data_IF_928647293512
#
_entry.id   IF_928647293512
#
_cell.length_a   1.000
_cell.length_b   1.000
_cell.length_c   1.000
_cell.angle_alpha   90.00
_cell.angle_beta   90.00
_cell.angle_gamma   90.00
#
_symmetry.space_group_name_H-M   'P 1'
#
loop_
_entity.id
_entity.type
_entity.pdbx_description
1 polymer ?
#
# COMPACT_ATOMS: atom_id res chain seq x y z
N UNK A 1 -11.63 17.16 6.46
CA UNK A 1 -12.65 18.39 5.50
C UNK A 1 -13.60 18.03 4.53
N UNK A 2 -15.01 18.09 4.83
CA UNK A 2 -15.98 17.83 4.08
C UNK A 2 -15.87 17.98 2.48
N UNK A 3 -16.37 17.18 1.56
CA UNK A 3 -16.36 18.11 0.46
C UNK A 3 -18.00 17.45 0.23
N UNK A 4 -18.66 17.18 0.86
CA UNK A 4 -20.60 16.98 0.43
C UNK A 4 -20.86 15.15 0.37
N UNK A 5 -19.65 14.83 -0.47
CA UNK A 5 -20.16 13.04 -0.58
C UNK A 5 -18.62 12.57 0.19
N UNK A 6 -17.85 13.85 0.77
CA UNK A 6 -16.93 12.50 2.02
C UNK A 6 -16.12 13.49 2.89
N UNK A 7 -15.52 12.83 3.27
CA UNK A 7 -15.11 13.97 4.50
C UNK A 7 -13.72 13.42 4.75
N UNK A 8 -12.74 13.70 4.19
CA UNK A 8 -11.18 13.51 3.88
C UNK A 8 -10.20 13.75 5.36
N UNK A 9 -9.98 13.01 5.63
CA UNK A 9 -9.12 12.44 6.83
C UNK A 9 -7.65 13.51 7.05
N UNK A 10 -7.32 15.04 6.62
CA UNK A 10 -6.33 15.54 7.02
C UNK A 10 -5.32 15.50 7.85
N UNK A 11 -5.60 14.66 8.98
CA UNK A 11 -5.00 14.27 10.54
C UNK A 11 -4.20 13.13 10.44
N UNK A 12 -4.63 12.57 9.26
CA UNK A 12 -3.73 10.64 9.32
C UNK A 12 -2.27 10.70 9.47
N UNK A 13 -1.59 11.23 8.53
CA UNK A 13 -0.25 11.45 8.12
C UNK A 13 0.21 11.38 9.64
N UNK A 14 -0.53 12.57 10.36
CA UNK A 14 0.31 13.05 12.11
C UNK A 14 -0.06 11.42 12.89
N UNK A 15 -0.91 11.16 12.62
CA UNK A 15 -1.55 9.65 13.68
C UNK A 15 -1.07 8.10 13.36
N UNK A 16 -0.71 8.12 11.80
CA UNK A 16 -0.30 6.95 11.36
C UNK A 16 0.79 7.23 10.15
N UNK A 17 1.88 8.01 10.35
CA UNK A 17 2.71 8.24 9.35
C UNK A 17 2.47 8.34 8.03
N UNK A 18 1.05 8.15 7.67
CA UNK A 18 0.99 7.94 6.02
C UNK A 18 -0.91 9.27 5.82
N UNK A 19 -0.41 9.78 4.93
CA UNK A 19 -1.84 10.38 4.60
C UNK A 19 -2.76 9.39 4.37
N UNK A 20 -4.48 9.95 4.18
CA UNK A 20 -5.65 9.00 3.68
C UNK A 20 -5.25 8.70 2.51
N UNK A 21 -5.67 7.42 1.90
CA UNK A 21 -5.52 6.30 0.86
C UNK A 21 -7.00 6.13 0.47
N UNK A 22 -7.14 6.47 -0.90
CA UNK A 22 -8.13 6.61 -1.58
C UNK A 22 -8.32 5.19 -2.05
N UNK A 23 -9.48 4.59 -1.40
CA UNK A 23 -10.07 3.06 -2.02
C UNK A 23 -11.05 3.42 -3.38
N UNK A 24 -10.94 3.28 -4.63
CA UNK A 24 -11.35 3.44 -5.79
C UNK A 24 -12.78 2.76 -6.00
N UNK A 25 -12.70 1.64 -5.75
CA UNK A 25 -14.59 1.16 -5.87
C UNK A 25 -15.48 1.62 -5.12
N UNK A 26 -16.54 2.15 -6.18
CA UNK A 26 -17.70 2.67 -5.87
C UNK A 26 -17.52 3.97 -5.91
N UNK A 27 -16.42 4.67 -6.46
CA UNK A 27 -16.75 6.16 -6.24
C UNK A 27 -16.64 6.65 -8.14
N UNK A 28 -17.02 7.32 -8.62
CA UNK A 28 -16.74 8.29 -9.61
C UNK A 28 -15.75 8.54 -9.71
N UNK A 29 -14.88 9.08 -11.07
CA UNK A 29 -13.65 9.56 -11.41
C UNK A 29 -13.41 10.80 -10.45
N UNK A 30 -14.22 11.29 -10.88
CA UNK A 30 -14.50 12.94 -10.05
C UNK A 30 -14.14 12.58 -8.86
N UNK A 31 -15.33 11.57 -7.93
CA UNK A 31 -15.24 12.08 -6.50
C UNK A 31 -13.38 11.75 -6.17
N UNK A 32 -12.83 10.72 -6.85
CA UNK A 32 -11.64 10.87 -6.41
C UNK A 32 -10.92 11.41 -6.97
N UNK A 33 -11.01 12.40 -7.60
CA UNK A 33 -10.21 13.47 -8.35
C UNK A 33 -9.83 14.59 -7.38
N UNK A 34 -11.37 14.82 -7.06
CA UNK A 34 -11.83 15.73 -5.90
C UNK A 34 -10.87 15.54 -4.67
N UNK A 35 -11.00 14.36 -4.00
CA UNK A 35 -10.27 13.95 -2.66
C UNK A 35 -8.80 13.92 -3.37
N UNK A 36 -8.63 13.81 -4.13
CA UNK A 36 -6.79 13.50 -4.16
C UNK A 36 -6.37 14.73 -4.52
N UNK A 37 -6.61 15.45 -5.33
CA UNK A 37 -6.53 16.80 -4.92
C UNK A 37 -6.91 17.85 -3.50
N UNK A 38 -7.37 17.67 -3.08
CA UNK A 38 -7.47 18.00 -1.53
C UNK A 38 -6.32 17.26 -0.33
N UNK A 39 -6.01 16.03 -1.20
CA UNK A 39 -5.06 15.75 -0.26
C UNK A 39 -3.69 16.04 -1.04
N UNK A 40 -3.68 16.59 -2.28
CA UNK A 40 -2.22 16.98 -3.08
C UNK A 40 -2.53 18.40 -2.28
N UNK A 41 -3.10 19.64 -1.90
CA UNK A 41 -3.04 20.62 -1.55
C UNK A 41 -2.86 20.82 -0.15
N UNK A 42 -3.39 19.87 0.66
CA UNK A 42 -3.66 19.64 2.11
C UNK A 42 -2.32 18.90 2.92
N UNK A 43 -2.06 17.77 2.36
CA UNK A 43 -0.43 16.86 2.74
C UNK A 43 0.65 17.47 1.85
N UNK A 44 1.76 16.51 2.72
CA UNK A 44 2.99 16.58 1.98
C UNK A 44 3.57 15.02 1.91
N UNK A 45 2.52 13.97 2.05
CA UNK A 45 2.94 12.69 2.45
C UNK A 45 2.37 12.16 0.34
N UNK A 46 2.63 10.89 0.09
CA UNK A 46 2.46 10.06 -0.91
C UNK A 46 0.36 10.07 -1.03
N UNK A 47 -0.05 10.40 -2.00
CA UNK A 47 -1.01 10.23 -2.43
C UNK A 47 -1.20 9.09 -2.98
N UNK A 48 -2.49 7.97 -2.32
CA UNK A 48 -2.30 6.99 -3.42
C UNK A 48 -3.91 6.67 -3.64
N UNK A 49 -4.10 5.97 -4.85
CA UNK A 49 -5.47 5.68 -5.14
C UNK A 49 -5.23 4.26 -5.57
N UNK A 50 -6.42 3.42 -4.91
CA UNK A 50 -5.70 1.79 -4.70
C UNK A 50 -7.27 0.72 -5.58
N UNK A 51 -7.06 0.11 -5.83
CA UNK A 51 -8.03 -0.97 -7.05
C UNK A 51 -8.53 0.15 -7.96
N UNK A 52 -7.82 0.94 -8.99
CA UNK A 52 -8.28 2.09 -9.70
C UNK A 52 -8.05 0.91 -11.07
N UNK A 53 -9.12 0.99 -11.58
CA UNK A 53 -9.17 0.14 -12.89
C UNK A 53 -8.68 1.39 -14.00
N UNK A 54 -8.25 0.81 -14.96
CA UNK A 54 -7.21 1.53 -15.76
C UNK A 54 -7.76 2.73 -16.54
N UNK A 55 -9.54 2.21 -17.20
CA UNK A 55 -10.09 3.37 -17.42
C UNK A 55 -10.25 4.70 -16.52
N UNK A 56 -10.65 4.24 -15.51
CA UNK A 56 -11.03 5.61 -14.10
C UNK A 56 -9.77 6.43 -14.19
N UNK A 57 -8.01 5.20 -14.45
CA UNK A 57 -6.99 6.33 -14.07
C UNK A 57 -6.77 7.29 -14.95
N UNK A 58 -7.15 7.57 -16.54
CA UNK A 58 -6.37 8.26 -17.52
C UNK A 58 -7.89 9.12 -16.88
N UNK A 59 -9.33 8.94 -16.79
CA UNK A 59 -10.09 10.38 -16.10
C UNK A 59 -9.62 10.96 -14.90
N UNK A 60 -9.48 10.00 -13.95
CA UNK A 60 -8.79 10.70 -12.71
C UNK A 60 -7.41 11.67 -12.52
N UNK A 61 -6.72 11.19 -13.63
CA UNK A 61 -5.53 11.91 -14.33
C UNK A 61 -5.81 13.24 -14.36
N UNK A 62 -7.06 13.29 -16.09
CA UNK A 62 -7.03 14.26 -16.53
C UNK A 62 -7.42 15.57 -15.96
N UNK A 63 -8.89 15.14 -14.62
CA UNK A 63 -9.61 15.75 -13.88
C UNK A 63 -8.17 16.75 -12.63
N UNK A 64 -7.36 15.74 -12.43
CA UNK A 64 -6.84 16.20 -11.50
C UNK A 64 -5.78 17.32 -11.79
N UNK A 65 -5.63 17.32 -12.69
CA UNK A 65 -4.67 18.22 -13.94
C UNK A 65 -5.51 19.43 -14.16
N UNK A 66 -6.04 19.05 -14.48
CA UNK A 66 -7.66 20.61 -14.78
C UNK A 66 -8.04 21.24 -13.60
N UNK A 67 -7.95 20.48 -12.64
CA UNK A 67 -8.29 21.20 -11.38
C UNK A 67 -7.14 21.79 -10.53
N UNK A 68 -5.65 21.41 -10.87
CA UNK A 68 -4.41 22.52 -10.32
C UNK A 68 -4.52 23.62 -11.62
N UNK A 69 -4.92 23.57 -12.28
CA UNK A 69 -4.95 24.55 -13.37
C UNK A 69 -5.63 25.65 -13.19
N UNK A 70 -7.19 25.46 -12.47
CA UNK A 70 -8.20 26.67 -12.08
C UNK A 70 -8.26 26.72 -10.89
N UNK A 71 -7.00 27.36 -10.42
CA UNK A 71 -7.47 27.91 -8.76
C UNK A 71 -6.74 29.06 -8.85
N UNK A 72 -6.18 29.97 -9.99
CA UNK A 72 -5.35 30.89 -10.28
C UNK A 72 -6.42 32.01 -10.90
N UNK A 73 -7.94 31.64 -10.15
CA UNK A 73 -9.38 32.92 -11.11
C UNK A 73 -10.28 33.04 -9.66
N UNK A 74 -9.85 33.49 -8.56
CA UNK A 74 -10.85 33.49 -7.80
C UNK A 74 -10.92 35.18 -6.90
N UNK A 75 -11.57 35.84 -7.74
CA UNK A 75 -12.18 37.52 -6.92
C UNK A 75 -11.52 38.09 -5.57
N UNK A 76 -10.84 38.84 -5.63
CA UNK A 76 -10.46 39.92 -4.30
C UNK A 76 -11.58 39.95 -3.48
N UNK A 77 -11.65 39.40 -2.42
CA UNK A 77 -12.43 39.73 -0.75
C UNK A 77 -11.66 40.28 -0.05
N UNK A 78 -12.07 41.39 0.77
CA UNK A 78 -11.04 41.89 1.60
C UNK A 78 -10.81 41.21 3.09
N UNK A 79 -10.00 41.96 3.65
CA UNK A 79 -9.98 41.95 4.85
C UNK A 79 -8.78 40.32 6.13
N UNK A 80 -8.03 40.68 6.68
CA UNK A 80 -7.27 40.28 7.50
C UNK A 80 -5.52 39.74 7.31
N UNK A 81 -4.89 40.90 7.84
CA UNK A 81 -3.72 40.75 7.75
C UNK A 81 -3.12 39.74 9.07
N UNK A 82 -2.41 38.66 8.90
CA UNK A 82 -1.11 37.96 9.78
C UNK A 82 -0.87 36.39 9.19
N UNK A 83 -0.15 36.78 8.17
CA UNK A 83 0.77 34.99 8.16
C UNK A 83 1.16 34.95 7.02
N UNK A 84 2.51 35.88 6.52
CA UNK A 84 3.20 35.93 5.74
C UNK A 84 4.98 34.68 5.75
N UNK A 85 4.00 34.11 6.33
CA UNK A 85 5.16 33.02 6.32
C UNK A 85 5.35 31.27 5.42
N UNK A 86 6.03 31.12 4.47
CA UNK A 86 5.77 29.78 3.68
C UNK A 86 4.60 29.59 2.15
N UNK A 87 4.52 30.96 1.42
CA UNK A 87 4.31 30.39 0.18
C UNK A 87 5.28 30.46 -0.65
N UNK A 88 6.54 29.48 -0.75
CA UNK A 88 7.05 28.99 -1.83
C UNK A 88 6.93 27.68 -2.10
N UNK A 89 6.29 27.60 -3.11
CA UNK A 89 6.07 26.03 -3.57
C UNK A 89 4.97 25.26 -4.70
N UNK A 90 3.79 26.32 -4.47
CA UNK A 90 2.64 26.22 -4.88
C UNK A 90 2.23 26.68 -5.93
N UNK A 91 2.32 25.07 -7.36
CA UNK A 91 2.49 25.48 -8.61
C UNK A 91 3.22 24.44 -9.50
N UNK A 92 3.93 23.50 -9.07
CA UNK A 92 4.40 22.19 -9.77
C UNK A 92 3.64 21.37 -10.37
N UNK A 93 3.20 21.09 -11.59
CA UNK A 93 1.93 19.90 -11.44
C UNK A 93 2.60 19.04 -10.99
N UNK A 94 2.73 18.18 -10.04
CA UNK A 94 3.03 16.38 -9.43
C UNK A 94 2.49 15.65 -10.39
N UNK A 95 2.97 14.95 -11.37
CA UNK A 95 2.64 13.85 -12.29
C UNK A 95 2.36 12.76 -11.29
N UNK A 96 1.09 12.19 -11.60
CA UNK A 96 0.78 11.07 -10.72
C UNK A 96 1.36 9.85 -11.71
N UNK A 97 1.62 8.97 -11.58
CA UNK A 97 1.84 7.58 -12.14
C UNK A 97 1.05 6.54 -11.67
N UNK A 98 0.60 5.89 -12.60
CA UNK A 98 -0.66 4.47 -12.56
C UNK A 98 0.10 3.47 -13.09
N UNK A 99 -0.09 2.35 -12.31
CA UNK A 99 0.87 1.12 -12.18
C UNK A 99 -0.29 0.24 -12.17
N UNK A 100 -0.82 -0.38 -13.45
CA UNK A 100 -1.85 -1.48 -13.76
C UNK A 100 -2.28 -2.65 -13.37
N UNK A 101 -0.84 -3.27 -13.27
CA UNK A 101 -1.04 -4.58 -12.46
C UNK A 101 -1.15 -4.36 -11.42
N UNK A 102 -0.59 -3.28 -10.66
CA UNK A 102 -0.94 -3.07 -8.76
C UNK A 102 -2.30 -2.46 -8.83
N UNK A 103 -2.98 -2.06 -10.02
CA UNK A 103 -4.38 -1.16 -10.17
C UNK A 103 -3.54 0.47 -9.36
N UNK A 104 -2.58 0.58 -9.00
CA UNK A 104 -2.36 2.01 -7.93
C UNK A 104 -2.15 2.97 -8.74
N UNK A 105 -2.51 4.09 -8.49
CA UNK A 105 -2.34 5.28 -8.98
C UNK A 105 -1.32 6.43 -7.65
N UNK A 106 -0.32 6.70 -7.95
CA UNK A 106 0.51 7.42 -6.96
C UNK A 106 0.88 8.67 -7.20
N UNK A 107 0.81 9.47 -6.39
CA UNK A 107 1.55 11.07 -6.35
C UNK A 107 2.87 10.93 -5.15
N UNK A 108 3.32 12.00 -5.56
CA UNK A 108 4.81 12.36 -4.41
C UNK A 108 4.62 10.51 -3.30
N UNK A 109 5.54 9.76 -4.32
CA UNK A 109 5.83 8.65 -3.63
C UNK A 109 6.96 8.81 -2.72
N UNK A 110 7.11 8.41 -1.50
CA UNK A 110 7.98 8.49 -0.51
C UNK A 110 9.29 7.76 -0.74
N UNK A 111 10.79 8.57 -0.73
CA UNK A 111 12.05 8.09 -1.18
C UNK A 111 11.97 6.90 -0.16
N UNK A 112 13.02 5.96 -0.65
CA UNK A 112 13.11 4.66 0.04
C UNK A 112 13.76 4.77 1.25
N UNK A 113 12.89 4.21 2.57
CA UNK A 113 13.48 4.69 4.09
C UNK A 113 14.22 3.54 4.88
N UNK A 114 14.78 2.53 4.21
CA UNK A 114 15.64 1.52 4.88
C UNK A 114 15.13 0.24 5.77
N UNK A 115 13.45 0.27 5.80
CA UNK A 115 13.15 -1.12 5.94
C UNK A 115 12.91 -2.16 4.73
N UNK A 116 13.66 -2.98 4.85
CA UNK A 116 13.28 -3.91 4.13
C UNK A 116 12.17 -5.00 4.13
N UNK A 117 11.50 -4.94 2.92
CA UNK A 117 10.30 -5.97 2.70
C UNK A 117 10.12 -6.77 1.64
N UNK A 118 10.43 -8.14 2.27
CA UNK A 118 9.99 -9.62 1.20
C UNK A 118 8.71 -9.77 0.90
N UNK A 119 8.10 -9.75 -0.27
CA UNK A 119 6.93 -10.20 -1.21
C UNK A 119 6.77 -11.13 -1.40
N UNK A 120 6.64 -12.12 -1.03
CA UNK A 120 7.08 -13.70 -1.56
C UNK A 120 5.72 -14.43 -2.12
N UNK A 121 6.16 -14.58 -3.70
CA UNK A 121 4.58 -15.17 -4.05
C UNK A 121 4.36 -16.96 -4.17
N UNK A 122 3.94 -17.51 -3.57
CA UNK A 122 3.49 -18.92 -4.15
C UNK A 122 3.58 -19.44 -5.77
N UNK A 123 2.10 -18.82 -6.31
CA UNK A 123 2.48 -18.94 -7.83
C UNK A 123 2.10 -17.76 -8.77
N UNK A 124 1.98 -17.61 -10.03
CA UNK A 124 2.26 -16.81 -11.01
C UNK A 124 1.23 -15.42 -10.86
N UNK A 125 0.09 -16.67 -10.81
CA UNK A 125 -1.94 -16.26 -10.35
C UNK A 125 -1.31 -15.21 -8.94
N UNK A 126 -0.88 -15.38 -7.93
CA UNK A 126 -0.72 -14.36 -6.85
C UNK A 126 -0.29 -13.44 -7.40
N UNK A 127 0.10 -13.05 -8.57
CA UNK A 127 0.91 -11.94 -9.28
C UNK A 127 0.06 -10.36 -8.68
N UNK A 128 -1.00 -10.33 -9.38
CA UNK A 128 -1.67 -9.16 -9.17
C UNK A 128 -2.09 -8.23 -7.52
N UNK A 129 -1.98 -9.73 -6.59
CA UNK A 129 -1.92 -8.89 -4.70
C UNK A 129 -0.55 -8.85 -4.84
N UNK A 130 0.19 -9.61 -5.26
CA UNK A 130 1.89 -9.21 -5.10
C UNK A 130 2.26 -8.05 -5.56
N UNK A 131 2.17 -7.63 -6.48
CA UNK A 131 2.33 -6.16 -7.45
C UNK A 131 1.16 -4.92 -6.39
N UNK A 132 0.04 -5.30 -5.76
CA UNK A 132 -0.40 -4.14 -5.10
C UNK A 132 0.48 -4.09 -3.96
N UNK A 133 0.74 -5.01 -3.12
CA UNK A 133 1.56 -4.90 -1.77
C UNK A 133 2.95 -4.14 -2.36
N UNK A 134 3.27 -4.76 -3.05
CA UNK A 134 4.82 -4.28 -3.36
C UNK A 134 4.72 -2.53 -4.10
N UNK A 135 3.97 -2.11 -4.48
CA UNK A 135 3.58 -1.18 -5.21
C UNK A 135 3.47 -0.01 -3.84
N UNK A 136 2.53 -0.74 -3.21
CA UNK A 136 2.24 0.06 -2.02
C UNK A 136 3.15 0.64 -1.18
N UNK A 137 3.65 -0.76 -0.61
CA UNK A 137 5.21 -0.77 0.34
C UNK A 137 6.29 0.43 -0.35
N UNK A 138 6.52 0.28 -1.70
CA UNK A 138 7.46 0.86 -2.37
C UNK A 138 7.13 2.49 -2.07
N UNK A 139 5.69 2.89 -2.83
CA UNK A 139 5.04 4.51 -2.47
C UNK A 139 5.36 5.05 -0.73
N UNK A 140 5.11 3.94 -0.16
CA UNK A 140 5.11 4.64 0.75
C UNK A 140 6.62 4.69 1.55
N UNK A 141 7.87 4.46 0.93
CA UNK A 141 8.76 4.30 1.36
C UNK A 141 9.85 3.60 2.13
N UNK A 142 9.00 2.13 1.63
CA UNK A 142 9.62 0.90 1.90
C UNK A 142 10.97 0.27 0.89
N UNK A 143 11.69 -0.05 1.47
CA UNK A 143 12.35 -1.15 0.77
C UNK A 143 12.37 -2.50 0.40
N UNK A 144 11.48 -2.98 -1.28
CA UNK A 144 10.68 -4.08 -1.56
C UNK A 144 11.56 -4.94 -2.44
N UNK A 145 11.86 -6.18 -1.74
CA UNK A 145 12.39 -7.23 -2.73
C UNK A 145 11.19 -8.31 -2.89
N UNK A 146 10.87 -8.32 -4.53
CA UNK A 146 9.80 -9.48 -4.46
C UNK A 146 10.84 -11.28 -4.69
N UNK A 147 10.08 -11.84 -4.52
CA UNK A 147 10.56 -13.57 -4.33
C UNK A 147 9.26 -14.03 -5.07
N UNK A 148 9.28 -14.45 -6.34
CA UNK A 148 8.13 -14.74 -7.05
C UNK A 148 8.13 -16.30 -7.34
N UNK A 149 6.86 -17.24 -7.33
CA UNK A 149 6.77 -18.62 -7.63
C UNK A 149 7.53 -19.32 -6.90
N UNK A 150 7.80 -19.24 -5.93
CA UNK A 150 8.67 -20.22 -4.65
C UNK A 150 7.77 -20.89 -4.01
N UNK A 151 6.86 -21.56 -4.32
CA UNK A 151 5.39 -22.37 -3.76
C UNK A 151 5.81 -23.30 -3.26
N UNK A 152 5.07 -24.01 -2.23
CA UNK A 152 5.19 -25.07 -1.31
C UNK A 152 5.84 -26.47 -2.50
N UNK A 153 4.80 -26.51 -3.60
CA UNK A 153 4.85 -27.76 -4.19
C UNK A 153 6.26 -27.91 -5.47
N UNK A 154 7.43 -27.15 -5.18
CA UNK A 154 8.21 -26.95 -5.27
C UNK A 154 9.52 -26.71 -3.74
N UNK A 155 9.55 -26.97 -3.25
CA UNK A 155 10.39 -26.37 -2.15
C UNK A 155 11.57 -26.33 -2.15
N UNK A 156 12.58 -26.40 -2.84
CA UNK A 156 13.99 -26.64 -3.96
C UNK A 156 13.56 -24.87 -4.09
N UNK A 157 12.90 -24.42 -4.70
CA UNK A 157 12.60 -22.84 -5.05
C UNK A 157 12.51 -22.08 -3.85
N UNK A 158 12.19 -22.31 -2.99
CA UNK A 158 11.92 -21.49 -1.40
C UNK A 158 13.18 -21.96 -1.10
N UNK A 159 14.01 -22.42 -0.56
CA UNK A 159 14.96 -22.85 0.35
C UNK A 159 16.10 -22.19 -0.69
N UNK A 160 16.22 -21.93 -2.06
CA UNK A 160 17.39 -21.47 -2.68
C UNK A 160 17.14 -20.14 -2.56
N UNK A 161 16.30 -19.35 -1.84
CA UNK A 161 15.85 -18.50 -1.67
C UNK A 161 15.91 -17.56 -0.18
N UNK A 162 15.81 -18.64 0.48
CA UNK A 162 15.51 -18.63 2.27
C UNK A 162 16.20 -17.55 3.02
N UNK A 163 17.95 -17.33 2.73
CA UNK A 163 18.41 -16.62 3.38
C UNK A 163 18.05 -15.22 2.42
N UNK A 164 17.62 -14.80 1.49
CA UNK A 164 17.44 -13.81 1.10
C UNK A 164 16.27 -13.36 1.81
N UNK A 165 15.26 -13.98 1.59
CA UNK A 165 14.13 -13.55 2.25
C UNK A 165 14.27 -13.22 3.89
N UNK A 166 14.53 -14.14 4.64
CA UNK A 166 15.26 -14.14 6.26
C UNK A 166 16.09 -12.51 6.35
N UNK A 167 16.98 -12.00 5.44
CA UNK A 167 17.51 -10.87 5.46
C UNK A 167 16.60 -10.16 5.41
N UNK A 168 15.46 -9.83 5.10
CA UNK A 168 13.81 -8.49 5.34
C UNK A 168 13.53 -8.61 6.87
N UNK A 169 12.95 -7.16 6.94
CA UNK A 169 13.04 -6.38 8.41
C UNK A 169 11.50 -7.38 8.31
N UNK A 170 10.67 -7.54 7.56
CA UNK A 170 8.77 -8.22 6.95
C UNK A 170 8.72 -8.98 6.29
N UNK A 171 8.58 -9.82 6.05
CA UNK A 171 7.89 -10.49 5.29
C UNK A 171 6.50 -10.38 4.73
N UNK A 172 6.05 -10.85 3.49
CA UNK A 172 4.47 -10.48 3.03
C UNK A 172 4.31 -11.47 2.26
N UNK A 173 4.32 -12.60 2.97
CA UNK A 173 3.14 -13.97 2.06
C UNK A 173 2.39 -14.16 1.77
N UNK A 174 2.03 -14.34 0.18
CA UNK A 174 0.66 -14.08 -0.78
C UNK A 174 1.19 -15.58 -1.34
N UNK A 175 0.13 -16.08 -1.06
CA UNK A 175 -0.45 -17.75 -1.23
C UNK A 175 -2.24 -17.96 -1.61
N UNK A 176 -2.67 -18.51 -2.79
CA UNK A 176 -3.64 -18.96 -3.21
C UNK A 176 -3.50 -20.56 -2.55
N UNK A 177 -4.80 -21.11 -2.82
CA UNK A 177 -5.33 -22.76 -3.12
C UNK A 177 -5.19 -23.03 -1.29
N UNK A 178 -4.30 -23.61 -0.42
CA UNK A 178 -3.95 -23.81 0.75
C UNK A 178 -3.64 -23.07 1.10
N UNK A 179 -2.69 -22.47 0.89
CA UNK A 179 -1.54 -21.32 1.94
C UNK A 179 -0.90 -21.74 2.42
N UNK A 180 -0.55 -22.80 2.15
CA UNK A 180 0.96 -23.75 3.14
C UNK A 180 2.07 -22.44 3.26
N UNK A 181 2.48 -21.99 1.96
CA UNK A 181 3.71 -21.00 1.97
C UNK A 181 3.55 -20.13 3.07
N UNK A 182 2.69 -19.92 4.00
CA UNK A 182 2.90 -18.65 5.27
C UNK A 182 3.12 -19.53 6.02
N UNK A 183 2.79 -20.78 6.25
CA UNK A 183 3.67 -21.45 7.52
C UNK A 183 4.89 -22.52 7.15
N UNK A 184 5.12 -22.59 5.56
CA UNK A 184 6.53 -22.65 5.23
C UNK A 184 7.52 -21.49 5.48
N UNK A 185 7.05 -20.42 5.38
CA UNK A 185 8.11 -19.33 5.01
C UNK A 185 8.07 -19.08 6.95
N UNK A 186 7.00 -19.05 7.42
CA UNK A 186 7.00 -18.58 8.94
C UNK A 186 7.88 -19.36 9.69
N UNK A 187 7.92 -20.68 9.20
CA UNK A 187 9.27 -21.79 9.85
C UNK A 187 10.55 -21.18 9.42
N UNK A 188 10.52 -20.70 8.77
CA UNK A 188 12.13 -20.38 8.10
C UNK A 188 13.04 -18.70 8.50
N UNK A 189 11.81 -17.87 9.01
CA UNK A 189 12.58 -17.01 9.23
C UNK A 189 12.22 -16.48 10.56
N UNK A 190 12.92 -15.46 11.33
CA UNK A 190 12.46 -15.48 12.67
C UNK A 190 11.82 -13.70 12.74
N UNK A 191 11.76 -13.02 11.25
CA UNK A 191 11.25 -11.80 11.28
C UNK A 191 9.62 -12.02 11.24
N UNK A 192 8.65 -10.42 11.50
CA UNK A 192 7.00 -11.04 11.44
C UNK A 192 6.66 -11.02 10.36
N UNK A 193 5.86 -12.04 10.06
CA UNK A 193 5.31 -12.70 8.51
C UNK A 193 3.54 -11.89 8.75
N UNK A 194 3.69 -11.42 7.77
CA UNK A 194 2.37 -10.77 7.15
C UNK A 194 1.79 -11.75 6.02
N UNK A 195 0.96 -12.43 6.26
CA UNK A 195 0.18 -13.17 5.46
C UNK A 195 -1.17 -13.11 4.76
N UNK A 196 -1.12 -13.40 3.36
CA UNK A 196 -2.24 -12.73 2.42
C UNK A 196 -2.66 -13.49 1.72
N UNK A 197 -3.84 -14.66 2.03
CA UNK A 197 -4.66 -15.35 1.37
C UNK A 197 -5.30 -15.17 -0.04
N UNK A 198 -5.14 -15.64 -0.55
CA UNK A 198 -5.71 -14.98 -2.12
C UNK A 198 -6.66 -15.66 -2.90
N UNK A 199 -7.77 -15.24 -3.33
CA UNK A 199 -8.56 -15.99 -4.12
C UNK A 199 -8.27 -16.86 -5.41
N UNK A 200 -6.57 -16.88 -5.58
CA UNK A 200 -6.46 -17.87 -6.57
C UNK A 200 -6.50 -19.60 -5.79
N UNK A 201 -7.65 -20.25 -6.96
CA UNK A 201 -7.47 -21.31 -6.68
C UNK A 201 -9.12 -22.17 -7.09
N UNK A 202 -9.40 -23.25 -7.16
CA UNK A 202 -10.51 -23.95 -7.97
C UNK A 202 -11.18 -24.87 -6.70
N UNK A 203 -12.45 -25.12 -7.08
CA UNK A 203 -12.69 -26.44 -6.06
C UNK A 203 -12.96 -25.72 -4.45
N UNK A 204 -12.71 -26.41 -3.65
CA UNK A 204 -12.63 -26.75 -2.37
C UNK A 204 -12.15 -25.46 -2.22
N UNK A 205 -11.03 -24.51 -2.94
CA UNK A 205 -10.25 -23.07 -2.16
C UNK A 205 -11.48 -22.33 -1.76
N UNK A 206 -12.51 -22.20 -2.60
CA UNK A 206 -13.40 -21.18 -1.89
C UNK A 206 -13.31 -19.58 -1.95
N UNK A 207 -12.80 -19.67 -3.24
CA UNK A 207 -12.55 -18.37 -3.16
C UNK A 207 -11.41 -17.41 -2.29
N UNK A 208 -10.51 -18.36 -2.08
CA UNK A 208 -8.83 -17.50 -0.89
C UNK A 208 -9.93 -18.26 1.00
N UNK A 209 -10.87 -18.38 0.91
CA UNK A 209 -11.06 -18.66 2.53
C UNK A 209 -10.68 -20.27 2.62
N UNK A 210 -10.30 -21.18 2.27
CA UNK A 210 -9.29 -22.30 2.83
C UNK A 210 -8.24 -21.81 2.88
N UNK A 211 -7.35 -20.86 2.01
CA UNK A 211 -5.80 -20.16 2.24
C UNK A 211 -5.99 -19.30 3.72
N UNK A 212 -7.22 -18.58 3.95
CA UNK A 212 -7.80 -17.86 4.98
C UNK A 212 -7.56 -18.87 6.20
N UNK A 213 -8.07 -20.00 6.58
CA UNK A 213 -8.41 -20.74 7.28
C UNK A 213 -6.90 -21.54 7.63
N UNK A 214 -6.22 -22.09 6.48
CA UNK A 214 -5.06 -22.71 6.61
C UNK A 214 -3.89 -21.81 7.19
N UNK A 215 -3.58 -20.26 7.05
CA UNK A 215 -3.06 -19.65 7.89
C UNK A 215 -3.52 -18.98 8.83
N UNK A 216 -4.48 -19.00 9.32
CA UNK A 216 -5.39 -18.44 10.29
C UNK A 216 -5.04 -19.96 11.72
N UNK A 217 -4.64 -20.94 11.40
CA UNK A 217 -4.65 -22.11 11.85
C UNK A 217 -3.22 -22.67 11.97
N UNK A 218 -1.57 -21.83 11.49
CA UNK A 218 -0.57 -21.55 11.21
C UNK A 218 -0.40 -22.42 12.18
N UNK A 219 1.24 -23.59 12.60
CA UNK A 219 1.69 -23.89 13.31
C UNK A 219 2.96 -22.84 13.65
N UNK A 220 3.07 -22.30 12.69
CA UNK A 220 4.17 -21.29 12.74
C UNK A 220 4.35 -20.15 13.57
N UNK A 221 4.40 -19.80 14.64
CA UNK A 221 3.85 -18.93 15.18
C UNK A 221 4.37 -17.06 15.09
N UNK A 222 3.67 -16.34 15.15
CA UNK A 222 3.83 -15.44 15.32
C UNK A 222 3.71 -14.59 13.49
N UNK A 223 2.74 -15.82 12.42
CA UNK A 223 2.00 -15.18 11.30
C UNK A 223 0.91 -14.56 11.23
N UNK A 224 0.90 -13.26 11.20
CA UNK A 224 -0.38 -12.50 10.79
C UNK A 224 -0.90 -12.15 9.83
N UNK A 225 -2.12 -12.14 9.85
CA UNK A 225 -3.01 -12.46 8.51
C UNK A 225 -4.13 -11.60 8.57
N UNK A 226 -4.21 -11.06 6.99
CA UNK A 226 -5.06 -9.90 6.33
C UNK A 226 -5.92 -10.76 5.75
N UNK A 227 -6.71 -9.60 5.26
CA UNK A 227 -7.94 -10.15 4.28
C UNK A 227 -6.97 -10.55 3.17
N UNK A 228 -8.55 -11.58 2.51
CA UNK A 228 -8.46 -12.32 1.34
C UNK A 228 -8.26 -10.91 -0.16
N UNK A 229 -6.81 -11.24 -0.69
CA UNK A 229 -6.64 -10.42 -1.89
C UNK A 229 -6.51 -9.02 -1.22
N UNK A 230 -5.92 -8.65 -0.02
CA UNK A 230 -5.39 -7.26 0.34
C UNK A 230 -3.75 -7.33 0.55
N UNK A 231 -4.04 -6.29 -0.78
CA UNK A 231 -2.23 -6.93 -0.68
C UNK A 231 -1.91 -5.26 -0.49
N UNK A 232 -2.70 -4.08 -0.62
CA UNK A 232 -2.80 -3.36 0.12
C UNK A 232 -3.01 -3.19 1.90
N UNK A 233 -3.22 -3.94 2.19
CA UNK A 233 -3.03 -4.23 4.15
C UNK A 233 -2.40 -5.07 4.40
N UNK A 234 -1.58 -5.30 3.64
CA UNK A 234 -0.22 -6.08 4.11
C UNK A 234 1.17 -5.03 4.01
N UNK A 235 0.64 -4.79 3.00
CA UNK A 235 1.82 -3.04 3.10
C UNK A 235 1.75 -2.21 4.15
N UNK A 236 0.39 -2.25 4.63
CA UNK A 236 -0.19 -1.43 5.78
C UNK A 236 0.31 -1.77 6.79
N UNK A 237 -0.15 -3.10 7.20
CA UNK A 237 0.91 -4.03 8.43
C UNK A 237 2.22 -3.52 8.41
N UNK A 238 2.89 -4.34 7.68
CA UNK A 238 4.40 -3.76 7.23
C UNK A 238 4.99 -1.97 7.78
N UNK A 239 4.21 -1.39 6.90
CA UNK A 239 4.27 -0.31 7.41
C UNK A 239 4.49 0.34 8.99
N UNK A 240 3.44 -0.37 9.48
CA UNK A 240 2.83 -0.04 11.18
C UNK A 240 4.02 -0.33 11.69
N UNK A 241 4.66 -1.89 11.78
CA UNK A 241 5.52 -2.63 12.13
C UNK A 241 6.77 -1.78 12.27
N UNK A 242 6.95 -1.34 10.74
CA UNK A 242 8.24 -0.47 11.09
C UNK A 242 8.62 0.52 11.87
N UNK A 243 7.17 1.39 11.11
CA UNK A 243 7.18 2.96 11.80
C UNK A 243 7.07 2.63 13.20
N UNK A 244 6.35 1.92 13.76
CA UNK A 244 6.68 1.70 15.50
C UNK A 244 7.73 1.48 15.82
N UNK A 245 8.88 1.10 15.16
CA UNK A 245 9.93 0.38 15.86
C UNK A 245 11.27 1.38 15.50
N UNK A 246 10.88 2.28 14.36
CA UNK A 246 11.57 3.89 13.76
C UNK A 246 11.30 4.85 15.03
N UNK A 247 10.10 5.03 15.40
CA UNK A 247 9.71 5.86 16.28
C UNK A 247 10.47 5.32 17.70
N UNK A 248 10.52 4.36 17.75
CA UNK A 248 11.23 4.14 19.61
C UNK A 248 12.73 4.13 19.19
N UNK A 249 13.16 3.85 18.30
CA UNK A 249 14.51 4.25 17.44
C UNK A 249 15.16 5.46 18.03
N UNK A 250 13.94 6.30 17.59
CA UNK A 250 14.39 7.77 17.43
C UNK A 250 14.21 8.86 18.61
N UNK A 251 13.19 7.99 19.57
CA UNK A 251 12.98 8.60 21.19
C UNK A 251 13.42 8.13 21.95
N UNK A 252 14.84 7.02 21.77
CA UNK A 252 15.59 6.40 22.91
C UNK A 252 14.76 6.17 24.26
N UNK A 253 13.76 5.33 24.27
CA UNK A 253 12.97 4.57 24.80
C UNK A 253 13.53 3.43 24.89
N UNK A 254 13.85 3.15 26.03
CA UNK A 254 14.09 1.49 26.05
C UNK A 254 12.85 0.62 26.16
#
# INVERSE_FOLDING_TARGET
MPLGFATVDLDRLRRQGLPEVIYAPGKQPAEIAAIAATLLARSSGPVLVTRLEPREAEAVLAEVAAGTGGMSGGTAGTAGAMDTARRDGVGAHVPGRYDAVARLLCWRPAPPGGCRVAVVTAGTADGPVAAEAAAVASAIGLDVREFRDVGVAGLHRLLAVADDIAAADVVIVIAGMEGALASAVGGLVGVPVVAVPTSTGYGAALQGVTALLAMMTSCAAGVSVVNIDSGFGAAMAAHRLTFALRRHARTGRP
#
